data_IF_526762325999
#
_entry.id   IF_526762325999
#
_cell.length_a   1.000
_cell.length_b   1.000
_cell.length_c   1.000
_cell.angle_alpha   90.00
_cell.angle_beta   90.00
_cell.angle_gamma   90.00
#
_symmetry.space_group_name_H-M   'P 1'
#
loop_
_entity.id
_entity.type
_entity.pdbx_description
1 polymer ?
#
# COMPACT_ATOMS: atom_id res chain seq x y z
N UNK A 1 18.02 21.05 -49.90
CA UNK A 1 16.93 20.56 -49.69
C UNK A 1 17.36 20.48 -47.45
N UNK A 2 17.15 21.69 -47.05
CA UNK A 2 17.96 21.51 -45.59
C UNK A 2 16.49 21.65 -45.04
N UNK A 3 16.49 20.15 -43.78
CA UNK A 3 15.56 19.74 -42.93
C UNK A 3 15.72 20.65 -42.12
N UNK A 4 14.42 21.80 -41.91
CA UNK A 4 14.09 22.64 -40.99
C UNK A 4 13.43 21.56 -39.95
N UNK A 5 14.72 21.53 -38.97
CA UNK A 5 14.24 20.82 -37.65
C UNK A 5 13.68 21.80 -36.97
N UNK A 6 12.32 21.78 -36.64
CA UNK A 6 11.23 22.50 -36.00
C UNK A 6 11.71 22.55 -34.31
N UNK A 7 12.14 23.58 -34.02
CA UNK A 7 12.47 24.24 -32.35
C UNK A 7 11.81 22.61 -31.60
N UNK A 8 12.35 22.01 -31.02
CA UNK A 8 11.34 21.29 -29.74
C UNK A 8 10.54 22.24 -29.07
N UNK A 9 9.90 22.20 -28.51
CA UNK A 9 8.91 23.16 -27.33
C UNK A 9 9.63 22.69 -26.48
N UNK A 10 9.49 24.11 -25.35
CA UNK A 10 10.01 24.21 -24.65
C UNK A 10 9.75 22.88 -22.86
N UNK A 11 8.33 22.45 -23.47
CA UNK A 11 8.17 21.38 -22.57
C UNK A 11 8.57 19.91 -22.78
N UNK A 12 8.75 19.98 -24.10
CA UNK A 12 9.38 18.92 -24.87
C UNK A 12 11.74 18.68 -24.35
N UNK A 13 11.97 19.41 -24.26
CA UNK A 13 13.28 19.31 -23.46
C UNK A 13 13.11 19.77 -22.26
N UNK A 14 12.35 20.31 -21.37
CA UNK A 14 11.92 19.79 -19.96
C UNK A 14 12.02 18.91 -20.00
N UNK A 15 11.31 17.94 -20.40
CA UNK A 15 10.95 16.08 -20.29
C UNK A 15 11.94 15.26 -20.79
N UNK A 16 12.96 15.72 -21.88
CA UNK A 16 14.25 15.60 -22.05
C UNK A 16 15.22 15.31 -21.02
N UNK A 17 15.55 17.01 -20.08
CA UNK A 17 16.41 16.64 -19.50
C UNK A 17 16.36 16.33 -18.17
N UNK A 18 14.86 16.59 -17.91
CA UNK A 18 14.12 15.10 -16.60
C UNK A 18 14.57 13.82 -16.73
N UNK A 19 14.32 13.14 -18.03
CA UNK A 19 15.24 11.90 -18.30
C UNK A 19 16.75 11.80 -18.43
N UNK A 20 16.89 12.62 -18.94
CA UNK A 20 18.82 12.33 -18.73
C UNK A 20 18.99 12.29 -17.09
N UNK A 21 18.72 13.14 -16.61
CA UNK A 21 19.09 13.46 -15.10
C UNK A 21 18.79 11.87 -14.58
N UNK A 22 17.58 11.55 -14.39
CA UNK A 22 17.33 10.38 -14.09
C UNK A 22 17.16 9.22 -14.26
N UNK A 23 18.18 8.74 -15.18
CA UNK A 23 18.79 7.94 -16.23
C UNK A 23 20.01 8.03 -16.00
N UNK A 24 20.55 8.94 -15.57
CA UNK A 24 22.27 9.33 -15.08
C UNK A 24 22.64 8.15 -14.60
N UNK A 25 24.52 7.59 -15.11
CA UNK A 25 24.88 6.51 -14.92
C UNK A 25 25.58 7.00 -12.98
N UNK A 26 25.78 8.28 -13.09
CA UNK A 26 26.23 8.48 -11.68
C UNK A 26 24.88 9.04 -10.92
N UNK A 27 25.20 8.75 -9.54
CA UNK A 27 24.19 8.54 -8.44
C UNK A 27 23.56 10.23 -8.12
N UNK A 28 24.71 11.01 -8.42
CA UNK A 28 24.75 12.54 -7.60
C UNK A 28 23.48 13.14 -8.87
N UNK A 29 23.49 12.92 -10.10
CA UNK A 29 23.03 13.12 -11.27
C UNK A 29 21.93 12.52 -11.21
N UNK A 30 21.27 11.43 -10.79
CA UNK A 30 20.33 11.00 -10.62
C UNK A 30 19.60 11.70 -9.31
N UNK A 31 20.25 12.19 -8.41
CA UNK A 31 19.60 12.89 -7.32
C UNK A 31 18.95 14.01 -7.68
N UNK A 32 19.76 15.20 -8.67
CA UNK A 32 19.37 16.19 -8.90
C UNK A 32 17.96 15.61 -10.22
N UNK A 33 18.06 15.06 -10.58
CA UNK A 33 17.10 14.26 -11.16
C UNK A 33 15.40 14.16 -10.69
N UNK A 34 16.12 13.41 -9.25
CA UNK A 34 14.74 13.64 -8.11
C UNK A 34 14.26 14.86 -7.74
N UNK A 35 15.44 15.71 -7.57
CA UNK A 35 14.94 16.78 -6.87
C UNK A 35 14.40 17.92 -8.36
N UNK A 36 14.85 17.85 -9.51
CA UNK A 36 14.02 18.64 -10.37
C UNK A 36 12.49 17.97 -10.82
N UNK A 37 12.56 16.16 -10.46
CA UNK A 37 11.09 16.20 -10.63
C UNK A 37 10.33 17.11 -9.47
N UNK A 38 10.24 16.59 -8.42
CA UNK A 38 9.64 17.29 -8.06
C UNK A 38 9.68 18.87 -7.40
N UNK A 39 10.26 19.76 -8.10
CA UNK A 39 10.03 21.04 -8.35
C UNK A 39 9.13 21.08 -9.83
N UNK A 40 9.38 20.55 -10.34
CA UNK A 40 7.87 20.00 -11.60
C UNK A 40 6.80 19.94 -11.06
N UNK A 41 6.81 19.39 -10.00
CA UNK A 41 5.24 18.69 -9.64
C UNK A 41 4.67 20.06 -8.78
N UNK A 42 5.79 20.83 -7.90
CA UNK A 42 5.65 22.55 -7.57
C UNK A 42 5.31 23.28 -8.40
N UNK A 43 6.03 23.09 -9.44
CA UNK A 43 5.96 25.13 -10.43
C UNK A 43 5.15 24.32 -11.61
N UNK A 44 5.26 22.97 -11.81
CA UNK A 44 4.22 22.93 -13.20
C UNK A 44 3.59 21.63 -13.43
N UNK A 45 2.98 21.34 -12.41
CA UNK A 45 2.14 20.40 -12.04
C UNK A 45 0.97 19.73 -13.55
N UNK A 46 0.65 20.28 -14.21
CA UNK A 46 0.10 20.46 -15.14
C UNK A 46 0.82 19.84 -16.42
N UNK A 47 2.20 19.97 -16.86
CA UNK A 47 3.29 18.97 -17.53
C UNK A 47 3.16 17.67 -16.62
N UNK A 48 3.34 17.94 -15.54
CA UNK A 48 3.86 16.09 -14.93
C UNK A 48 2.80 15.30 -15.17
N UNK A 49 1.02 16.07 -15.18
CA UNK A 49 0.44 14.98 -15.11
C UNK A 49 -0.30 14.87 -16.65
N UNK A 50 -0.07 15.42 -17.05
CA UNK A 50 0.12 15.31 -19.04
C UNK A 50 0.85 14.24 -19.63
N UNK A 51 2.42 13.89 -18.91
CA UNK A 51 3.14 13.26 -18.92
C UNK A 51 3.64 11.99 -17.74
N UNK A 52 2.27 12.12 -17.18
CA UNK A 52 2.78 11.02 -15.74
C UNK A 52 3.01 10.09 -16.26
N UNK A 53 2.98 8.93 -17.36
CA UNK A 53 3.12 8.09 -17.18
C UNK A 53 4.42 7.58 -17.88
N UNK A 54 4.94 8.42 -18.58
CA UNK A 54 6.35 8.42 -19.61
C UNK A 54 7.51 9.22 -17.95
N UNK A 55 6.98 9.80 -17.13
CA UNK A 55 7.87 9.62 -16.04
C UNK A 55 8.07 9.33 -15.34
N UNK A 56 6.80 8.34 -14.49
CA UNK A 56 7.31 7.40 -13.65
C UNK A 56 7.63 6.15 -14.33
N UNK A 57 7.47 5.98 -15.19
CA UNK A 57 8.31 4.50 -16.00
C UNK A 57 9.66 4.56 -16.15
N UNK A 58 10.43 5.84 -15.87
CA UNK A 58 11.38 6.09 -15.58
C UNK A 58 12.22 6.34 -13.73
N UNK A 59 10.97 7.00 -13.36
CA UNK A 59 11.50 7.92 -12.05
C UNK A 59 10.94 5.92 -10.89
N UNK A 60 10.25 5.07 -11.30
CA UNK A 60 9.83 3.92 -10.43
C UNK A 60 11.32 3.29 -10.38
N UNK A 61 12.09 3.32 -11.47
CA UNK A 61 13.07 2.60 -10.89
C UNK A 61 14.32 3.52 -10.06
N UNK A 62 14.25 4.62 -9.89
CA UNK A 62 14.73 5.53 -8.08
C UNK A 62 14.22 4.87 -7.13
N UNK A 63 12.86 4.34 -6.91
CA UNK A 63 12.10 3.96 -5.82
C UNK A 63 12.93 2.69 -5.90
N UNK A 64 13.94 2.13 -6.38
CA UNK A 64 14.42 0.65 -6.57
C UNK A 64 15.88 0.87 -7.05
N UNK A 65 16.42 1.81 -6.34
CA UNK A 65 17.97 2.36 -7.21
C UNK A 65 18.87 1.54 -6.20
N UNK A 66 20.25 0.63 -6.75
CA UNK A 66 20.95 -0.04 -6.18
C UNK A 66 21.65 1.21 -5.23
N UNK A 67 22.03 2.66 -5.78
CA UNK A 67 22.28 3.64 -4.57
C UNK A 67 21.35 3.75 -3.36
N UNK A 68 21.21 3.83 -2.38
CA UNK A 68 20.45 3.75 -0.93
C UNK A 68 20.40 5.26 -1.01
N UNK A 69 21.16 6.24 -1.53
CA UNK A 69 21.21 7.79 -0.97
C UNK A 69 20.16 8.11 -1.94
N UNK A 70 20.29 7.63 -3.39
CA UNK A 70 19.17 7.97 -4.51
C UNK A 70 17.94 7.63 -4.18
N UNK A 71 17.89 6.28 -3.75
CA UNK A 71 16.66 5.11 -3.20
C UNK A 71 15.87 6.13 -2.48
N UNK A 72 16.44 6.29 -0.92
CA UNK A 72 15.54 6.94 -0.46
C UNK A 72 14.97 8.12 -0.56
N UNK A 73 15.96 9.60 -0.76
CA UNK A 73 15.44 10.42 -1.55
C UNK A 73 14.42 10.23 -2.90
N UNK A 74 14.18 9.39 -3.26
CA UNK A 74 13.29 9.43 -4.48
C UNK A 74 12.24 8.66 -3.70
N UNK A 75 12.09 8.45 -2.43
CA UNK A 75 10.62 7.46 -1.80
C UNK A 75 10.68 8.87 -1.08
N UNK A 76 11.36 9.87 -0.51
CA UNK A 76 10.84 11.34 0.50
C UNK A 76 10.68 12.26 -0.61
N UNK A 77 10.87 12.26 -1.72
CA UNK A 77 10.42 13.13 -2.62
C UNK A 77 9.05 12.82 -3.36
N UNK A 78 8.61 11.54 -3.57
CA UNK A 78 7.64 10.86 -3.99
C UNK A 78 6.43 11.12 -3.05
N UNK A 79 6.93 11.16 -1.40
CA UNK A 79 6.10 11.14 -0.45
C UNK A 79 5.41 12.80 -0.67
N UNK A 80 6.58 13.36 -1.01
CA UNK A 80 5.72 15.19 -1.38
C UNK A 80 5.26 15.29 -2.54
N UNK A 81 5.72 14.50 -3.63
CA UNK A 81 4.61 14.87 -4.56
C UNK A 81 3.32 14.46 -4.66
N UNK A 82 3.17 13.36 -3.88
CA UNK A 82 1.97 12.83 -3.73
C UNK A 82 0.54 13.68 -3.79
N UNK A 83 0.47 14.42 -2.69
CA UNK A 83 -0.40 15.76 -2.40
C UNK A 83 -0.51 16.41 -3.10
N UNK A 84 0.76 16.85 -4.34
CA UNK A 84 0.46 17.81 -5.02
C UNK A 84 -0.05 17.26 -6.56
N UNK A 85 0.20 16.23 -6.75
CA UNK A 85 -0.20 15.22 -7.80
C UNK A 85 -2.29 15.00 -7.95
N UNK A 86 -2.45 14.42 -6.63
CA UNK A 86 -3.59 14.17 -6.00
C UNK A 86 -3.96 13.04 -6.89
N UNK A 87 -5.49 13.15 -7.39
CA UNK A 87 -5.52 12.02 -8.09
C UNK A 87 -5.40 11.74 -9.65
N UNK A 88 -4.45 13.14 -9.98
CA UNK A 88 -3.59 12.70 -11.35
C UNK A 88 -2.65 11.90 -10.83
N UNK A 89 -1.98 11.28 -9.85
CA UNK A 89 -1.56 10.44 -9.96
C UNK A 89 -1.95 8.67 -9.70
N UNK A 90 -3.24 8.59 -10.07
CA UNK A 90 -4.04 7.34 -10.36
C UNK A 90 -3.12 6.63 -11.57
N UNK A 91 -2.91 7.08 -12.80
CA UNK A 91 -2.20 5.93 -13.81
C UNK A 91 -0.84 5.58 -13.06
N UNK A 92 -0.24 6.08 -12.43
CA UNK A 92 1.03 5.08 -12.00
C UNK A 92 0.61 4.70 -10.77
N UNK A 93 -0.36 4.85 -9.65
CA UNK A 93 -0.55 4.44 -8.38
C UNK A 93 0.05 2.90 -8.83
N UNK A 94 0.03 1.92 -9.47
CA UNK A 94 -0.04 0.36 -9.14
C UNK A 94 1.47 0.16 -9.19
N UNK A 95 2.01 0.58 -9.97
CA UNK A 95 3.97 0.29 -10.42
C UNK A 95 4.59 1.03 -8.74
N UNK A 96 3.95 1.83 -8.60
CA UNK A 96 4.44 2.71 -7.58
C UNK A 96 4.33 1.82 -6.44
N UNK A 97 3.07 1.97 -5.81
CA UNK A 97 2.75 0.95 -4.88
C UNK A 97 3.37 -0.16 -4.91
N UNK A 98 3.50 -1.09 -5.34
CA UNK A 98 4.75 -2.46 -6.19
C UNK A 98 6.01 -1.93 -5.86
N UNK A 99 6.69 -1.03 -5.99
CA UNK A 99 8.35 -0.60 -5.88
C UNK A 99 8.42 -0.16 -4.51
N UNK A 100 6.99 0.88 -4.30
CA UNK A 100 7.50 1.22 -2.77
C UNK A 100 7.03 -0.15 -1.68
N UNK A 101 6.63 -1.11 -2.03
CA UNK A 101 6.33 -2.20 -0.91
C UNK A 101 7.28 -3.02 -0.99
N UNK A 102 8.38 -2.83 -1.84
CA UNK A 102 9.77 -3.78 -1.95
C UNK A 102 10.63 -3.12 -0.96
N UNK A 103 10.13 -1.88 -0.79
CA UNK A 103 11.54 -0.84 0.47
C UNK A 103 11.11 -1.69 1.59
N UNK A 104 10.11 -1.62 2.11
CA UNK A 104 9.12 -2.14 3.72
C UNK A 104 10.20 -3.19 4.47
N UNK A 105 10.83 -3.71 3.53
CA UNK A 105 11.80 -5.59 4.40
C UNK A 105 13.23 -5.02 4.25
N UNK A 106 13.61 -3.15 3.97
CA UNK A 106 15.16 -2.76 3.73
C UNK A 106 15.31 -2.59 5.01
N UNK A 107 16.84 -3.28 5.80
CA UNK A 107 17.14 -2.73 6.77
C UNK A 107 17.97 -1.59 6.98
N UNK A 108 17.60 -0.56 6.17
CA UNK A 108 18.07 0.92 6.38
C UNK A 108 16.55 1.59 6.40
N UNK A 109 16.84 2.17 7.90
CA UNK A 109 15.95 2.83 8.84
C UNK A 109 15.25 4.27 8.06
N UNK A 110 16.01 4.87 7.39
CA UNK A 110 15.27 5.62 6.51
C UNK A 110 14.29 5.71 5.15
N UNK A 111 15.39 4.64 4.54
CA UNK A 111 14.28 4.20 3.44
C UNK A 111 12.95 3.15 4.03
N UNK A 112 13.08 2.72 5.13
CA UNK A 112 12.07 2.01 5.62
C UNK A 112 10.67 3.40 5.87
N UNK A 113 11.24 4.20 6.76
CA UNK A 113 10.71 5.14 6.90
C UNK A 113 9.70 6.28 5.98
N UNK A 114 10.89 6.22 4.68
CA UNK A 114 10.40 6.92 3.78
C UNK A 114 9.27 6.29 2.87
N UNK A 115 9.31 5.13 2.76
CA UNK A 115 8.40 3.64 2.03
C UNK A 115 7.00 3.69 2.71
N UNK A 116 7.49 4.11 4.20
CA UNK A 116 6.12 4.18 4.95
C UNK A 116 5.18 5.62 4.65
N UNK A 117 6.03 6.83 4.88
CA UNK A 117 5.61 7.92 5.06
C UNK A 117 4.52 7.72 3.21
N UNK A 118 5.14 7.26 2.27
CA UNK A 118 4.80 7.28 0.70
C UNK A 118 3.41 6.40 1.00
N UNK A 119 3.70 5.07 1.59
CA UNK A 119 2.19 4.69 2.06
C UNK A 119 0.90 5.25 2.78
N UNK A 120 1.71 5.84 3.63
CA UNK A 120 0.82 6.73 4.08
C UNK A 120 -0.19 8.17 3.50
N UNK A 121 1.15 8.92 2.89
CA UNK A 121 0.29 9.91 1.78
C UNK A 121 -0.34 9.78 1.15
N UNK A 122 -0.50 8.26 0.42
CA UNK A 122 -1.29 7.49 -0.71
C UNK A 122 -2.34 7.27 -0.17
N UNK A 123 -2.83 7.06 1.43
CA UNK A 123 -4.34 6.98 1.51
C UNK A 123 -4.97 8.14 2.05
N UNK A 124 -4.07 9.47 2.46
CA UNK A 124 -4.69 10.87 2.77
C UNK A 124 -4.50 11.42 1.72
N UNK A 125 -4.16 11.83 0.85
CA UNK A 125 -4.23 12.27 -0.43
C UNK A 125 -5.29 11.65 -1.70
N UNK A 126 -5.39 10.64 -1.57
CA UNK A 126 -6.55 9.85 -2.88
C UNK A 126 -7.78 10.25 -2.91
N UNK A 127 -8.47 10.24 -3.33
CA UNK A 127 -9.81 10.42 -2.91
C UNK A 127 -10.56 9.06 -3.18
N UNK A 128 -10.11 8.26 -4.07
CA UNK A 128 -10.32 6.73 -4.15
C UNK A 128 -9.76 5.76 -4.12
N UNK A 129 -10.11 5.60 -2.21
CA UNK A 129 -9.56 4.63 -1.79
C UNK A 129 -9.60 3.02 -2.32
N UNK A 130 -10.66 2.64 -3.29
CA UNK A 130 -10.58 1.77 -4.07
C UNK A 130 -9.10 1.09 -4.49
N UNK A 131 -8.58 1.98 -5.59
CA UNK A 131 -7.55 1.41 -6.52
C UNK A 131 -6.42 1.34 -5.57
N UNK A 132 -6.41 2.37 -4.36
CA UNK A 132 -5.19 1.97 -2.97
C UNK A 132 -5.28 0.53 -2.66
N UNK A 133 -6.82 0.19 -2.77
CA UNK A 133 -7.23 -1.25 -1.35
C UNK A 133 -6.99 -2.47 -2.71
N UNK A 134 -7.17 -1.89 -3.97
CA UNK A 134 -6.93 -2.91 -4.89
C UNK A 134 -5.62 -3.27 -5.32
N UNK A 135 -4.86 -2.33 -5.38
CA UNK A 135 -3.41 -2.23 -5.44
C UNK A 135 -2.48 -2.86 -4.08
N UNK A 136 -3.14 -2.49 -3.12
CA UNK A 136 -2.26 -3.26 -1.73
C UNK A 136 -2.80 -5.16 -1.86
N UNK A 137 -3.84 -5.18 -1.98
CA UNK A 137 -4.86 -6.46 -2.19
C UNK A 137 -3.72 -7.91 -3.39
N UNK A 138 -3.46 -7.20 -4.48
CA UNK A 138 -2.59 -7.74 -5.44
C UNK A 138 -1.44 -7.84 -5.01
N UNK A 139 -0.77 -7.07 -4.26
CA UNK A 139 0.93 -7.04 -3.60
C UNK A 139 0.97 -7.97 -2.76
N UNK A 140 0.30 -8.44 -1.78
CA UNK A 140 0.33 -9.09 -0.45
C UNK A 140 1.18 -10.31 -0.93
N UNK A 141 -0.03 -11.35 -1.65
CA UNK A 141 0.55 -12.41 -2.03
C UNK A 141 2.55 -12.60 -2.11
N UNK A 142 2.94 -11.59 -2.50
CA UNK A 142 4.07 -11.39 -2.63
C UNK A 142 5.09 -10.91 -2.06
N UNK A 143 4.09 -10.22 -0.97
CA UNK A 143 5.23 -10.09 0.39
C UNK A 143 5.63 -11.26 1.06
N UNK A 144 6.12 -10.94 2.20
CA UNK A 144 7.21 -11.44 3.36
C UNK A 144 7.47 -10.53 4.49
N UNK A 145 7.52 -10.89 5.93
CA UNK A 145 8.35 -10.08 6.51
C UNK A 145 7.48 -8.83 7.24
N UNK A 146 8.31 -7.49 7.36
CA UNK A 146 7.36 -6.74 7.80
C UNK A 146 6.85 -6.17 6.80
N UNK A 147 6.88 -6.15 5.65
CA UNK A 147 6.46 -5.43 4.14
C UNK A 147 4.96 -6.06 4.58
N UNK A 148 4.86 -7.39 4.73
CA UNK A 148 3.74 -7.75 4.22
C UNK A 148 2.69 -7.69 5.45
N UNK A 149 3.33 -7.70 6.97
CA UNK A 149 2.50 -7.16 8.11
C UNK A 149 1.91 -6.00 7.73
N UNK A 150 2.71 -4.73 7.21
CA UNK A 150 2.73 -3.33 6.75
C UNK A 150 1.38 -3.31 6.08
N UNK A 151 1.22 -3.79 5.17
CA UNK A 151 0.13 -3.32 4.19
C UNK A 151 -0.62 -4.32 4.26
N UNK A 152 -0.99 -5.40 4.78
CA UNK A 152 -2.03 -5.84 6.10
C UNK A 152 -2.58 -4.80 6.60
N UNK A 153 -1.92 -4.44 7.60
CA UNK A 153 -2.35 -3.59 8.25
C UNK A 153 -3.07 -2.09 7.80
N UNK A 154 -2.41 -1.65 6.45
CA UNK A 154 -2.88 -1.06 5.82
C UNK A 154 -4.55 -1.15 5.36
N UNK A 155 -4.45 -2.57 4.33
CA UNK A 155 -5.65 -3.35 4.22
C UNK A 155 -7.11 -3.25 5.15
N UNK A 156 -6.44 -3.77 6.18
CA UNK A 156 -7.30 -3.52 7.80
C UNK A 156 -8.18 -1.88 7.99
N UNK A 157 -7.55 -1.00 7.47
CA UNK A 157 -8.24 0.24 7.49
C UNK A 157 -8.58 1.24 6.35
N UNK A 158 -8.33 0.11 5.34
CA UNK A 158 -8.85 1.01 3.62
C UNK A 158 -10.29 0.00 3.87
N UNK A 159 -10.09 -1.46 3.84
CA UNK A 159 -12.03 -1.88 3.88
C UNK A 159 -12.74 -1.02 5.25
N UNK A 160 -12.71 -0.84 5.97
CA UNK A 160 -13.56 -0.21 7.21
C UNK A 160 -13.87 1.51 6.16
N UNK A 161 -12.62 2.48 5.30
CA UNK A 161 -13.05 3.12 4.65
C UNK A 161 -13.57 3.29 3.61
N UNK A 162 -13.62 1.81 2.77
CA UNK A 162 -13.96 2.13 1.36
C UNK A 162 -15.96 1.09 1.45
N UNK A 163 -15.91 0.03 2.58
CA UNK A 163 -16.85 -0.48 2.82
C UNK A 163 -17.62 0.36 2.78
N UNK A 164 -18.29 1.63 3.69
CA UNK A 164 -19.36 2.81 3.79
C UNK A 164 -19.34 3.44 2.11
N UNK A 165 -18.88 3.68 1.16
CA UNK A 165 -19.30 4.17 -0.15
C UNK A 165 -19.15 2.65 -1.27
N UNK A 166 -18.87 1.41 -0.97
CA UNK A 166 -18.87 1.03 -1.89
C UNK A 166 -18.02 -1.17 -1.52
N UNK A 167 -19.55 -1.48 -0.69
CA UNK A 167 -18.85 -2.55 -0.41
C UNK A 167 -18.81 -3.87 -0.82
N UNK A 168 -18.92 -3.41 -2.75
CA UNK A 168 -18.33 -4.67 -3.43
C UNK A 168 -17.53 -4.40 -3.33
N UNK A 169 -16.57 -3.84 -3.69
CA UNK A 169 -15.46 -3.53 -4.03
C UNK A 169 -14.37 -4.27 -2.71
N UNK A 170 -15.07 -4.64 -1.59
CA UNK A 170 -13.71 -5.02 -0.84
C UNK A 170 -14.57 -6.46 -1.00
N UNK A 171 -15.32 -6.78 -0.96
CA UNK A 171 -15.59 -8.08 -1.51
C UNK A 171 -14.59 -8.84 -2.47
N UNK A 172 -14.82 -8.04 -3.29
CA UNK A 172 -13.75 -8.12 -4.93
C UNK A 172 -12.35 -8.33 -4.50
N UNK A 173 -11.61 -7.84 -3.72
CA UNK A 173 -10.25 -7.53 -3.51
C UNK A 173 -9.72 -7.78 -2.00
N UNK A 174 -10.34 -7.69 -0.56
CA UNK A 174 -9.86 -8.24 0.08
C UNK A 174 -10.72 -9.59 0.74
N UNK A 175 -11.59 -10.32 0.60
CA UNK A 175 -12.03 -11.10 0.62
C UNK A 175 -11.01 -12.50 0.44
N UNK A 176 -10.46 -12.06 -1.74
CA UNK A 176 -9.42 -13.27 -1.73
C UNK A 176 -8.15 -13.13 -0.82
N UNK A 177 -7.64 -12.17 -0.54
CA UNK A 177 -6.58 -11.80 0.80
C UNK A 177 -6.60 -12.11 1.77
N UNK A 178 -7.52 -12.46 2.49
CA UNK A 178 -7.85 -12.89 3.49
C UNK A 178 -7.68 -14.33 3.37
N UNK A 179 -9.15 -15.14 2.68
CA UNK A 179 -8.67 -16.74 2.37
C UNK A 179 -7.09 -16.79 1.89
N UNK A 180 -6.57 -16.67 1.11
CA UNK A 180 -5.02 -16.61 0.68
C UNK A 180 -4.23 -16.53 2.06
N UNK A 181 -4.51 -15.71 3.27
CA UNK A 181 -3.17 -15.58 4.11
C UNK A 181 -3.92 -16.31 4.83
N UNK A 182 -5.06 -16.55 5.34
CA UNK A 182 -5.25 -17.71 6.24
C UNK A 182 -5.02 -19.75 6.12
N UNK A 183 -5.55 -19.42 4.84
CA UNK A 183 -4.64 -20.82 4.28
C UNK A 183 -3.25 -21.17 3.84
N UNK A 184 -2.35 -19.88 3.99
CA UNK A 184 -1.32 -20.22 3.76
C UNK A 184 -0.57 -20.32 5.01
N UNK A 185 -1.03 -20.02 6.59
CA UNK A 185 -1.06 -20.40 7.35
C UNK A 185 -0.80 -21.55 8.06
N UNK A 186 0.54 -22.05 8.96
CA UNK A 186 0.65 -23.26 9.53
C UNK A 186 0.28 -23.28 10.57
N UNK A 187 -0.42 -24.82 11.47
CA UNK A 187 -0.35 -24.97 12.88
C UNK A 187 -0.80 -23.59 13.35
N UNK A 188 0.11 -23.27 14.42
CA UNK A 188 -0.29 -22.19 15.40
C UNK A 188 -0.50 -20.28 14.48
N UNK A 189 -0.11 -20.49 13.08
CA UNK A 189 -0.83 -19.68 12.62
C UNK A 189 0.49 -18.10 12.07
N UNK A 190 1.70 -19.21 12.31
CA UNK A 190 3.16 -18.69 12.08
C UNK A 190 2.84 -19.13 9.95
N UNK A 191 3.94 -18.15 9.36
CA UNK A 191 3.53 -18.16 7.62
C UNK A 191 4.96 -19.16 7.82
N UNK A 192 5.46 -20.50 7.23
CA UNK A 192 6.84 -20.60 6.42
C UNK A 192 7.54 -19.56 6.45
N UNK A 193 8.71 -19.69 6.16
CA UNK A 193 9.37 -18.55 5.76
C UNK A 193 9.12 -16.77 5.41
N UNK A 194 8.04 -17.04 6.21
CA UNK A 194 7.86 -15.29 6.66
C UNK A 194 7.79 -14.56 8.25
N UNK A 195 8.68 -14.27 8.59
CA UNK A 195 9.39 -13.42 9.91
C UNK A 195 8.44 -12.74 10.25
N UNK A 196 7.74 -11.63 11.20
CA UNK A 196 6.97 -10.69 11.32
C UNK A 196 5.65 -11.02 12.44
N UNK A 197 5.08 -9.87 12.46
CA UNK A 197 3.60 -9.98 13.51
C UNK A 197 2.45 -10.07 12.71
N UNK A 198 2.83 -10.90 11.63
CA UNK A 198 1.58 -11.17 10.74
C UNK A 198 0.58 -11.73 10.89
N UNK A 199 0.81 -12.80 11.91
CA UNK A 199 -0.39 -13.37 12.77
C UNK A 199 -1.44 -12.04 13.23
N UNK A 200 -1.11 -10.99 13.68
CA UNK A 200 -2.16 -9.99 14.39
C UNK A 200 -2.51 -9.03 13.53
N UNK A 201 -1.66 -8.95 11.90
CA UNK A 201 -2.17 -8.23 11.00
C UNK A 201 -3.40 -8.72 10.24
N UNK A 202 -2.93 -10.02 10.02
CA UNK A 202 -4.34 -10.94 9.71
C UNK A 202 -5.73 -10.66 10.66
N UNK A 203 -5.51 -11.10 11.59
CA UNK A 203 -6.18 -10.84 12.43
C UNK A 203 -6.78 -9.44 12.68
N UNK A 204 -6.13 -8.43 12.55
CA UNK A 204 -6.81 -7.14 12.35
C UNK A 204 -7.59 -7.07 11.06
N UNK A 205 -7.03 -7.56 10.03
CA UNK A 205 -8.17 -7.63 8.78
C UNK A 205 -9.56 -8.32 9.07
N UNK A 206 -9.44 -9.47 9.51
CA UNK A 206 -10.35 -10.77 9.74
C UNK A 206 -11.37 -9.96 10.47
N UNK A 207 -10.85 -9.04 11.40
CA UNK A 207 -11.89 -8.07 12.21
C UNK A 207 -12.67 -7.16 11.88
N UNK A 208 -11.71 -6.78 10.60
CA UNK A 208 -12.25 -5.04 9.90
C UNK A 208 -13.69 -6.29 9.10
N UNK A 209 -13.12 -6.94 8.23
CA UNK A 209 -13.41 -7.84 7.67
C UNK A 209 -15.24 -7.86 8.22
N UNK A 210 -14.93 -8.74 9.07
CA UNK A 210 -16.25 -8.90 9.88
C UNK A 210 -17.17 -8.03 10.72
N UNK A 211 -16.30 -6.76 10.68
CA UNK A 211 -17.57 -5.64 11.18
C UNK A 211 -17.90 -5.29 10.07
N UNK A 212 -17.16 -5.22 9.12
CA UNK A 212 -18.46 -4.68 7.64
C UNK A 212 -19.32 -5.83 7.48
N UNK A 213 -19.36 -6.99 7.37
CA UNK A 213 -19.93 -8.26 6.68
C UNK A 213 -20.60 -8.52 7.41
N UNK A 214 -20.41 -8.67 9.00
CA UNK A 214 -21.44 -9.62 9.76
C UNK A 214 -20.64 -10.72 9.20
N UNK A 215 -22.29 -11.93 9.88
CA UNK A 215 -22.60 -13.18 9.57
C UNK A 215 -22.20 -13.63 8.37
N UNK A 216 -22.27 -12.85 7.01
CA UNK A 216 -22.43 -13.01 5.58
C UNK A 216 -21.05 -13.93 5.40
N UNK A 217 -19.40 -12.91 6.37
CA UNK A 217 -18.30 -13.44 6.32
C UNK A 217 -18.11 -14.78 6.87
N UNK A 218 -19.27 -15.66 7.88
CA UNK A 218 -19.11 -16.92 8.28
C UNK A 218 -19.52 -17.66 7.20
N UNK A 219 -20.29 -17.05 6.74
CA UNK A 219 -21.00 -18.01 5.60
C UNK A 219 -20.56 -18.29 4.58
N UNK A 220 -19.58 -17.17 4.10
CA UNK A 220 -18.45 -17.41 3.07
C UNK A 220 -17.63 -18.31 3.30
N UNK A 221 -16.78 -18.09 4.44
CA UNK A 221 -15.95 -18.99 5.12
C UNK A 221 -16.41 -20.63 4.90
N UNK A 222 -17.56 -20.83 5.08
CA UNK A 222 -18.00 -22.02 5.07
C UNK A 222 -17.94 -23.01 3.55
N UNK A 223 -17.88 -21.98 2.48
CA UNK A 223 -17.28 -22.68 1.22
C UNK A 223 -16.04 -22.35 1.32
N UNK A 224 -15.06 -22.21 1.96
CA UNK A 224 -13.51 -22.15 2.23
C UNK A 224 -13.16 -23.64 3.08
N UNK A 225 -11.76 -24.07 2.43
CA UNK A 225 -10.80 -25.30 2.95
C UNK A 225 -11.53 -25.34 4.49
N UNK A 226 -11.61 -26.45 4.80
CA UNK A 226 -11.36 -26.49 6.86
C UNK A 226 -10.59 -25.90 7.52
N UNK A 227 -9.03 -25.91 7.08
CA UNK A 227 -8.35 -25.01 7.80
C UNK A 227 -8.48 -23.69 7.72
N UNK A 228 -8.61 -22.82 6.70
CA UNK A 228 -8.91 -21.59 5.96
C UNK A 228 -10.35 -20.99 7.51
N UNK A 229 -11.68 -22.16 6.92
CA UNK A 229 -12.74 -21.97 8.01
C UNK A 229 -12.28 -21.77 9.39
N UNK A 230 -11.56 -22.49 10.07
CA UNK A 230 -11.08 -22.62 11.32
C UNK A 230 -10.47 -21.54 12.05
N UNK A 231 -9.34 -21.36 11.45
CA UNK A 231 -8.49 -20.08 11.24
C UNK A 231 -8.95 -19.06 11.19
N UNK A 232 -9.85 -18.52 10.77
CA UNK A 232 -11.11 -17.72 11.14
C UNK A 232 -11.74 -17.70 11.90
N UNK A 233 -12.64 -18.46 12.39
CA UNK A 233 -12.95 -18.48 13.38
C UNK A 233 -12.65 -18.41 15.42
N UNK A 234 -11.55 -19.24 14.98
CA UNK A 234 -9.76 -18.96 15.77
C UNK A 234 -9.56 -17.08 16.02
N UNK A 235 -9.58 -16.69 15.30
CA UNK A 235 -9.48 -15.15 15.05
C UNK A 235 -10.58 -14.13 15.66
N UNK A 236 -11.81 -14.68 14.88
CA UNK A 236 -12.66 -13.42 15.32
C UNK A 236 -13.49 -13.96 16.80
N UNK A 237 -13.36 -15.18 17.10
CA UNK A 237 -13.53 -15.22 18.70
C UNK A 237 -12.63 -14.36 20.29
N UNK A 238 -11.36 -14.27 19.70
CA UNK A 238 -10.13 -14.20 20.13
C UNK A 238 -9.55 -14.73 21.15
N UNK A 239 -8.61 -14.56 21.96
CA UNK A 239 -8.02 -15.43 22.81
C UNK A 239 -9.08 -15.78 23.95
N UNK A 240 -9.22 -17.34 23.70
CA UNK A 240 -10.32 -18.22 25.21
C UNK A 240 -9.02 -17.96 26.19
N UNK A 241 -8.80 -17.14 27.25
CA UNK A 241 -8.31 -17.11 28.32
C UNK A 241 -9.38 -18.02 28.94
N UNK A 242 -8.79 -19.58 29.49
CA UNK A 242 -9.14 -20.85 30.17
C UNK A 242 -8.92 -20.20 31.55
N UNK A 243 -9.52 -19.31 32.18
CA UNK A 243 -9.15 -19.73 33.73
C UNK A 243 -10.46 -20.48 34.66
N UNK A 244 -10.00 -21.44 34.73
CA UNK A 244 -11.11 -22.51 36.15
C UNK A 244 -12.38 -23.11 35.26
N UNK A 245 -11.76 -23.68 34.17
CA UNK A 245 -12.84 -24.99 33.97
C UNK A 245 -13.91 -24.33 32.82
N UNK A 246 -14.41 -23.12 33.11
CA UNK A 246 -15.72 -22.79 31.63
C UNK A 246 -15.31 -21.21 30.95
N UNK A 247 -15.84 -22.40 29.90
CA UNK A 247 -15.42 -21.24 28.80
C UNK A 247 -16.14 -20.17 28.39
N UNK A 248 -15.96 -19.12 28.92
CA UNK A 248 -16.60 -17.96 28.68
C UNK A 248 -15.86 -16.79 27.80
N UNK A 249 -17.15 -16.82 26.24
CA UNK A 249 -16.24 -16.46 24.88
C UNK A 249 -16.72 -15.22 25.73
N UNK A 250 -15.90 -14.02 25.57
CA UNK A 250 -16.25 -12.88 25.53
C UNK A 250 -17.43 -11.78 24.62
N UNK A 251 -18.45 -11.47 24.96
CA UNK A 251 -19.73 -10.97 24.25
C UNK A 251 -19.03 -10.44 23.16
N UNK A 252 -19.63 -10.06 22.04
CA UNK A 252 -19.08 -9.39 20.69
C UNK A 252 -19.04 -7.73 21.65
N UNK A 253 -17.61 -7.63 21.17
CA UNK A 253 -17.15 -6.51 21.96
C UNK A 253 -16.25 -5.69 21.18
N UNK A 254 -15.65 -5.34 19.96
CA UNK A 254 -14.70 -5.12 19.13
C UNK A 254 -14.74 -3.18 19.40
N UNK A 255 -14.93 -2.90 20.73
CA UNK A 255 -14.68 -1.59 21.04
C UNK A 255 -13.47 -1.16 20.89
N UNK A 256 -12.16 -1.92 20.30
CA UNK A 256 -11.38 -1.01 19.62
C UNK A 256 -11.36 0.24 18.50
N UNK A 257 -12.59 0.04 17.74
CA UNK A 257 -12.47 0.45 16.73
C UNK A 257 -13.66 1.74 16.89
N UNK A 258 -14.54 1.97 17.61
CA UNK A 258 -15.43 2.70 17.53
C UNK A 258 -14.63 3.96 18.16
N UNK A 259 -13.31 4.08 18.32
CA UNK A 259 -12.10 5.35 18.59
C UNK A 259 -11.49 5.48 17.52
N UNK A 260 -11.41 4.67 16.19
CA UNK A 260 -10.71 5.07 15.31
C UNK A 260 -11.46 4.97 13.97
N UNK A 261 -13.25 5.07 14.29
CA UNK A 261 -14.24 5.75 13.35
C UNK A 261 -14.48 6.94 14.36
N UNK A 262 -14.43 7.80 15.09
CA UNK A 262 -14.63 8.70 16.09
C UNK A 262 -13.17 9.32 15.00
N UNK A 263 -11.90 8.90 15.20
CA UNK A 263 -10.99 9.80 14.72
C UNK A 263 -10.28 10.48 13.42
N UNK A 264 -11.33 9.59 12.84
CA UNK A 264 -11.79 9.79 10.99
C UNK A 264 -12.71 10.81 10.83
N UNK A 265 -13.32 11.26 12.04
CA UNK A 265 -14.84 12.42 11.88
C UNK A 265 -14.09 13.97 12.15
N UNK A 266 -12.79 13.84 12.37
CA UNK A 266 -12.28 15.28 12.41
C UNK A 266 -10.55 15.35 12.32
N UNK A 267 -10.75 14.96 11.45
CA UNK A 267 -9.26 15.56 10.68
C UNK A 267 -9.86 14.94 8.82
#
# INVERSE_FOLDING_TARGET
MGTWSLPSSPEIEQLKELNKLLTAKEFQTRMEGVVLLLDHCKNNPQLISANIVQIFDVFVLRLQDSNKKVNQQALESLAAMIPLLGDGFHPVLVPVVAAVTDNLNSKNAGIYAAAVKVLDANKSSLSDNVLLLQAFANRVRFLSGRAMQDVTDRLSVLVASVSRRRRPAVERYALPVLWHLLGSMIGNGVLPGRGGNVRSAVARLAGSLHAEMGASLAERAAGQPPPVAKNLRDRIRGPCTKLGGQETCPAQGFQGLKLFALFILYV
#
